data_IF_184360016184
#
_entry.id   IF_184360016184
#
_cell.length_a   1.000
_cell.length_b   1.000
_cell.length_c   1.000
_cell.angle_alpha   90.00
_cell.angle_beta   90.00
_cell.angle_gamma   90.00
#
_symmetry.space_group_name_H-M   'P 1'
#
loop_
_entity.id
_entity.type
_entity.pdbx_description
1 polymer ?
#
# COMPACT_ATOMS: atom_id res chain seq x y z
N UNK A 1 27.27 -11.92 0.76
CA UNK A 1 26.87 -10.67 0.48
C UNK A 1 25.92 -10.24 -0.02
N UNK A 2 25.16 -9.48 0.43
CA UNK A 2 23.76 -8.78 -0.39
C UNK A 2 24.38 -7.79 -1.43
N UNK A 3 23.18 -8.21 -2.62
CA UNK A 3 23.97 -7.61 -3.80
C UNK A 3 23.90 -6.32 -3.56
N UNK A 4 24.27 -5.15 -3.80
CA UNK A 4 24.17 -3.79 -3.41
C UNK A 4 23.28 -3.44 -4.19
N UNK A 5 22.37 -4.44 -5.28
CA UNK A 5 20.61 -3.61 -6.04
C UNK A 5 19.72 -3.74 -4.99
N UNK A 6 19.59 -4.82 -4.17
CA UNK A 6 18.67 -5.37 -3.53
C UNK A 6 18.54 -4.20 -2.40
N UNK A 7 18.50 -3.54 -1.77
CA UNK A 7 18.62 -2.94 -1.23
C UNK A 7 17.67 -1.52 -1.65
N UNK A 8 18.53 -1.20 -2.69
CA UNK A 8 17.62 0.03 -3.27
C UNK A 8 16.31 -0.41 -4.13
N UNK A 9 15.93 -1.41 -4.33
CA UNK A 9 15.17 -1.73 -5.19
C UNK A 9 13.97 -1.86 -3.51
N UNK A 10 14.15 -2.62 -2.70
CA UNK A 10 13.03 -2.60 -1.66
C UNK A 10 13.19 -1.35 -1.00
N UNK A 11 13.39 -0.16 -1.22
CA UNK A 11 13.08 1.31 -1.12
C UNK A 11 12.42 1.42 -2.09
N UNK A 12 12.83 1.54 -3.40
CA UNK A 12 11.69 1.85 -4.55
C UNK A 12 10.24 1.29 -4.43
N UNK A 13 10.18 0.01 -3.77
CA UNK A 13 8.99 -0.44 -3.98
C UNK A 13 8.17 -0.04 -2.63
N UNK A 14 8.87 0.29 -1.88
CA UNK A 14 8.50 0.02 -0.54
C UNK A 14 7.73 1.86 -0.71
N UNK A 15 8.24 2.65 -1.16
CA UNK A 15 7.82 4.08 -1.73
C UNK A 15 6.69 4.32 -3.02
N UNK A 16 6.89 3.24 -3.63
CA UNK A 16 5.36 3.04 -4.84
C UNK A 16 4.64 2.48 -4.07
N UNK A 17 4.22 1.22 -3.15
CA UNK A 17 3.28 1.11 -2.19
C UNK A 17 2.77 1.91 -1.63
N UNK A 18 3.38 2.89 -1.12
CA UNK A 18 2.86 4.17 0.04
C UNK A 18 2.01 4.81 -1.37
N UNK A 19 2.56 4.95 -2.61
CA UNK A 19 1.72 6.28 -2.91
C UNK A 19 0.58 5.42 -3.74
N UNK A 20 0.61 4.35 -3.77
CA UNK A 20 -0.05 3.61 -4.64
C UNK A 20 -1.86 3.33 -3.36
N UNK A 21 -1.36 3.20 -1.92
CA UNK A 21 -1.86 3.03 -0.62
C UNK A 21 -2.88 4.67 -0.49
N UNK A 22 -2.03 5.90 -0.93
CA UNK A 22 -2.06 6.73 -0.46
C UNK A 22 -3.08 7.43 -1.66
N UNK A 23 -3.02 7.11 -2.71
CA UNK A 23 -4.61 6.60 -4.21
C UNK A 23 -5.84 6.09 -3.41
N UNK A 24 -5.32 4.90 -3.12
CA UNK A 24 -6.58 3.97 -2.29
C UNK A 24 -7.42 4.75 -1.04
N UNK A 25 -6.63 5.59 -0.35
CA UNK A 25 -7.38 6.27 0.81
C UNK A 25 -7.75 7.79 -0.02
N UNK A 26 -7.40 8.04 -0.77
CA UNK A 26 -7.46 9.30 -1.35
C UNK A 26 -9.45 9.55 -2.11
N UNK A 27 -9.17 7.82 -3.00
CA UNK A 27 -10.41 7.67 -3.73
C UNK A 27 -11.69 7.03 -3.13
N UNK A 28 -11.13 5.90 -1.44
CA UNK A 28 -11.83 5.82 -0.63
C UNK A 28 -12.64 7.74 0.24
N UNK A 29 -11.83 8.46 0.65
CA UNK A 29 -12.35 9.38 0.58
C UNK A 29 -13.61 10.24 -0.19
N UNK A 30 -13.05 10.15 -1.44
CA UNK A 30 -14.21 10.65 -2.80
C UNK A 30 -15.21 9.78 -2.43
N UNK A 31 -15.32 8.89 -2.87
CA UNK A 31 -16.31 7.45 -2.48
C UNK A 31 -17.45 7.71 -1.03
N UNK A 32 -16.75 7.75 -0.79
CA UNK A 32 -17.43 8.34 1.13
C UNK A 32 -18.16 9.49 0.82
N UNK A 33 -17.81 10.50 0.18
CA UNK A 33 -18.15 11.91 0.00
C UNK A 33 -19.82 11.90 -1.06
N UNK A 34 -19.47 10.38 -2.07
CA UNK A 34 -20.41 10.53 -2.83
C UNK A 34 -21.13 9.67 -2.28
N UNK A 35 -21.48 8.50 -1.63
CA UNK A 35 -22.66 7.52 -1.49
C UNK A 35 -22.75 7.41 0.52
N UNK A 36 -22.46 8.69 1.18
CA UNK A 36 -22.42 8.95 2.61
C UNK A 36 -21.56 7.70 3.00
N UNK A 37 -21.70 7.40 4.69
CA UNK A 37 -21.03 7.04 5.42
C UNK A 37 -21.84 5.80 5.90
N UNK A 38 -21.70 4.41 5.97
CA UNK A 38 -22.39 3.60 6.17
C UNK A 38 -21.24 2.83 6.69
N UNK A 39 -22.01 1.45 7.69
CA UNK A 39 -20.60 1.17 8.99
C UNK A 39 -19.83 0.54 8.26
N UNK A 40 -20.13 -0.58 7.24
CA UNK A 40 -19.57 -1.19 6.57
C UNK A 40 -18.75 -0.48 5.68
N UNK A 41 -18.81 0.33 5.10
CA UNK A 41 -17.91 1.40 4.14
C UNK A 41 -16.79 2.43 5.23
N UNK A 42 -17.21 2.26 6.59
CA UNK A 42 -16.40 3.23 7.33
C UNK A 42 -15.04 1.93 8.28
N UNK A 43 -15.30 0.73 8.22
CA UNK A 43 -15.13 -0.11 8.48
C UNK A 43 -13.68 -0.44 7.23
N UNK A 44 -14.39 -0.40 5.97
CA UNK A 44 -13.35 -0.49 5.21
C UNK A 44 -12.17 0.91 4.85
N UNK A 45 -12.71 1.44 5.20
CA UNK A 45 -11.56 2.58 5.14
C UNK A 45 -10.56 2.90 6.40
N UNK A 46 -10.86 2.13 7.79
CA UNK A 46 -10.61 2.32 8.66
C UNK A 46 -9.85 1.13 8.03
N UNK A 47 -9.81 0.12 7.81
CA UNK A 47 -8.72 -0.93 7.27
C UNK A 47 -7.63 -0.64 6.10
N UNK A 48 -8.16 0.58 5.52
CA UNK A 48 -7.17 0.60 4.71
C UNK A 48 -6.35 2.09 5.21
N UNK A 49 -6.92 2.53 6.30
CA UNK A 49 -5.89 3.38 6.79
C UNK A 49 -5.03 2.54 7.64
N UNK A 50 -5.51 1.44 8.21
CA UNK A 50 -4.50 1.18 9.41
C UNK A 50 -3.43 0.36 8.25
N UNK A 51 -3.39 -0.21 7.40
CA UNK A 51 -2.78 -0.58 6.13
C UNK A 51 -1.40 0.54 5.91
N UNK A 52 -2.61 1.37 5.45
CA UNK A 52 -1.74 2.67 4.93
C UNK A 52 -0.33 3.22 6.46
N UNK A 53 -0.91 2.90 7.76
CA UNK A 53 -0.11 3.39 8.73
C UNK A 53 1.15 2.56 9.18
N UNK A 54 0.71 0.51 9.29
CA UNK A 54 1.37 -0.44 9.25
C UNK A 54 2.50 0.08 8.04
N UNK A 55 2.09 0.69 6.83
CA UNK A 55 3.73 0.55 5.22
C UNK A 55 4.34 1.56 5.85
N UNK A 56 3.84 2.51 6.32
CA UNK A 56 4.71 3.69 7.31
C UNK A 56 5.32 3.84 7.69
N UNK A 57 5.20 2.75 9.12
CA UNK A 57 5.76 2.44 10.38
C UNK A 57 6.96 1.85 9.43
N UNK A 58 6.72 0.20 9.07
CA UNK A 58 7.71 -0.43 8.25
C UNK A 58 8.94 0.05 7.30
N UNK A 59 8.38 1.15 6.89
CA UNK A 59 9.44 2.38 5.59
C UNK A 59 10.07 2.75 7.17
N UNK A 60 9.53 3.64 8.07
CA UNK A 60 10.33 4.08 9.03
C UNK A 60 11.16 3.20 9.80
N UNK A 61 10.68 2.12 10.19
CA UNK A 61 11.59 1.30 11.06
C UNK A 61 12.85 0.76 10.18
N UNK A 62 12.68 0.36 8.66
CA UNK A 62 14.06 0.21 7.97
C UNK A 62 14.83 1.34 7.82
N UNK A 63 14.18 2.38 7.48
CA UNK A 63 15.12 3.35 7.31
C UNK A 63 15.97 3.86 8.56
N UNK A 64 15.22 3.27 9.53
CA UNK A 64 15.91 3.69 10.88
C UNK A 64 17.00 2.78 11.56
N UNK A 65 17.12 1.80 10.70
CA UNK A 65 18.05 0.20 11.04
C UNK A 65 19.48 0.36 10.19
N UNK A 66 20.36 0.12 11.19
CA UNK A 66 21.81 0.30 10.41
C UNK A 66 21.54 -0.60 8.99
N UNK A 67 22.71 -0.68 7.95
CA UNK A 67 22.25 -1.10 6.55
C UNK A 67 22.54 -2.72 7.15
N UNK A 68 23.51 -2.79 8.39
CA UNK A 68 24.53 -3.82 8.54
C UNK A 68 23.10 -5.12 8.95
N UNK A 69 22.12 -4.50 9.96
CA UNK A 69 21.29 -4.93 10.86
C UNK A 69 19.60 -5.23 9.54
N UNK A 70 19.83 -4.43 8.67
CA UNK A 70 18.85 -4.91 7.51
C UNK A 70 19.30 -6.08 7.19
N UNK A 71 20.98 -5.76 6.29
CA UNK A 71 21.18 -6.93 5.96
C UNK A 71 21.22 -8.34 6.44
N UNK A 72 21.45 -8.31 7.78
CA UNK A 72 21.26 -9.93 7.89
C UNK A 72 19.90 -10.23 8.25
N UNK A 73 18.74 -9.23 8.37
CA UNK A 73 17.43 -9.61 8.74
C UNK A 73 16.77 -10.50 6.93
N UNK A 74 17.37 -9.27 6.33
CA UNK A 74 17.35 -9.72 4.48
C UNK A 74 18.11 -11.58 3.92
N UNK A 75 18.81 -11.89 4.92
CA UNK A 75 20.17 -12.98 4.62
C UNK A 75 18.76 -13.59 5.43
N UNK A 76 18.31 -13.70 6.59
CA UNK A 76 17.40 -14.45 7.69
C UNK A 76 16.43 -15.12 6.89
N UNK A 77 15.55 -14.22 6.07
CA UNK A 77 14.46 -14.44 5.52
C UNK A 77 14.39 -14.68 3.77
N UNK A 78 15.82 -14.64 3.40
CA UNK A 78 16.28 -15.21 2.17
C UNK A 78 15.09 -14.07 1.12
N UNK A 79 16.44 -13.75 0.31
CA UNK A 79 15.89 -13.00 -1.07
C UNK A 79 14.92 -13.28 -1.67
N UNK A 80 15.00 -14.28 -1.84
CA UNK A 80 13.68 -14.94 -2.93
C UNK A 80 12.51 -14.32 -2.21
N UNK A 81 12.66 -14.93 -1.05
CA UNK A 81 11.06 -15.20 0.02
C UNK A 81 10.76 -13.29 -0.45
N UNK A 82 11.91 -12.86 0.13
CA UNK A 82 11.44 -11.08 0.18
C UNK A 82 10.97 -10.00 -1.18
N UNK A 83 11.64 -10.87 -2.42
CA UNK A 83 11.23 -10.33 -3.86
C UNK A 83 9.56 -10.96 -3.96
N UNK A 84 9.70 -12.44 -3.46
CA UNK A 84 7.99 -12.85 -4.23
C UNK A 84 7.12 -12.55 -3.02
N UNK A 85 7.25 -11.92 -1.72
CA UNK A 85 6.35 -10.98 -0.76
C UNK A 85 6.26 -10.22 -1.69
N UNK A 86 7.28 -9.15 -1.73
CA UNK A 86 7.15 -8.17 -2.19
C UNK A 86 5.97 -7.49 -3.62
N UNK A 87 6.22 -8.72 -4.54
CA UNK A 87 5.76 -8.78 -5.73
C UNK A 87 4.30 -8.84 -5.36
N UNK A 88 3.84 -10.11 -4.67
CA UNK A 88 2.51 -10.14 -4.44
C UNK A 88 2.00 -8.60 -3.48
N UNK A 89 2.46 -7.88 -2.56
CA UNK A 89 2.47 -6.40 -1.60
C UNK A 89 1.73 -5.80 -2.85
N UNK A 90 3.13 -5.71 -4.08
CA UNK A 90 2.47 -4.28 -5.10
C UNK A 90 1.71 -5.14 -5.74
N UNK A 91 1.25 -6.34 -6.46
CA UNK A 91 0.06 -6.94 -7.18
C UNK A 91 -1.57 -6.42 -6.57
N UNK A 92 -1.02 -6.67 -5.10
CA UNK A 92 -2.34 -6.37 -4.20
C UNK A 92 -2.61 -4.78 -4.17
N UNK A 93 -1.37 -4.15 -3.60
CA UNK A 93 -1.31 -2.49 -3.84
C UNK A 93 -2.41 -2.06 -5.29
N UNK A 94 -2.20 -2.66 -5.94
CA UNK A 94 -2.71 -2.17 -7.63
C UNK A 94 -3.92 -2.75 -7.90
N UNK A 95 -4.16 -3.84 -7.44
CA UNK A 95 -5.42 -4.28 -7.51
C UNK A 95 -6.74 -3.69 -6.43
N UNK A 96 -6.07 -2.93 -5.55
CA UNK A 96 -6.70 -1.87 -4.40
C UNK A 96 -6.90 -0.88 -4.56
N UNK A 97 -6.11 -0.20 -5.60
CA UNK A 97 -6.24 1.11 -6.08
C UNK A 97 -7.19 0.87 -7.24
N UNK A 98 -7.20 0.10 -7.80
CA UNK A 98 -8.02 0.11 -9.30
C UNK A 98 -9.32 -0.50 -8.74
N UNK A 99 -9.56 -1.15 -8.20
CA UNK A 99 -10.78 -1.48 -7.34
C UNK A 99 -11.18 -0.28 -6.62
N UNK A 100 -10.62 0.75 -5.93
CA UNK A 100 -11.23 1.83 -5.23
C UNK A 100 -11.68 3.22 -6.48
N UNK A 101 -10.62 3.32 -7.30
CA UNK A 101 -10.84 4.14 -8.45
C UNK A 101 -12.00 3.87 -9.47
N UNK A 102 -12.18 2.48 -9.75
CA UNK A 102 -13.67 1.81 -10.65
C UNK A 102 -14.73 2.43 -9.63
N UNK A 103 -14.81 1.92 -8.01
CA UNK A 103 -15.75 2.08 -7.45
C UNK A 103 -16.14 3.82 -7.16
N UNK A 104 -14.99 4.50 -7.00
CA UNK A 104 -14.92 6.06 -7.27
C UNK A 104 -16.01 6.51 -8.46
N UNK A 105 -15.39 6.03 -9.93
CA UNK A 105 -15.89 6.27 -11.03
C UNK A 105 -17.29 6.01 -11.14
N UNK A 106 -17.66 4.65 -10.71
CA UNK A 106 -19.11 4.25 -11.06
C UNK A 106 -19.97 5.18 -10.04
N UNK A 107 -19.62 5.63 -8.60
CA UNK A 107 -20.15 6.23 -7.97
C UNK A 107 -20.81 7.56 -8.34
N UNK A 108 -19.74 8.27 -9.24
CA UNK A 108 -19.97 9.19 -9.67
C UNK A 108 -20.41 9.41 -11.04
N UNK A 109 -20.89 8.04 -11.77
CA UNK A 109 -21.66 8.42 -12.54
C UNK A 109 -23.12 8.05 -12.20
N UNK A 110 -23.16 7.29 -11.22
CA UNK A 110 -24.63 7.11 -10.73
C UNK A 110 -25.15 8.50 -10.26
N UNK A 111 -24.42 9.17 -9.21
CA UNK A 111 -24.79 10.46 -8.99
C UNK A 111 -25.09 11.94 -9.77
N UNK A 112 -24.51 11.03 -11.44
CA UNK A 112 -24.97 12.34 -11.85
C UNK A 112 -26.38 12.18 -12.82
N UNK A 113 -27.01 10.74 -13.03
CA UNK A 113 -27.60 10.37 -13.37
C UNK A 113 -29.38 11.35 -13.04
N UNK A 114 -29.92 11.69 -13.70
CA UNK A 114 -31.24 12.49 -12.97
C UNK A 114 -32.34 11.60 -12.60
#
# INVERSE_FOLDING_TARGET
MLDPVVLPTFYFISVFQLILQAGVVFYAYRVTKLTGSFRAWTLIIVAFTILTVRNVVSLFLSLSLPADQLASLIDSVGVVTLIATSAVNVVAGVALFLGMFGLAKRFENQSKTP
#
